data_IF_304044541003
#
_entry.id   IF_304044541003
#
_cell.length_a   1.000
_cell.length_b   1.000
_cell.length_c   1.000
_cell.angle_alpha   90.00
_cell.angle_beta   90.00
_cell.angle_gamma   90.00
#
_symmetry.space_group_name_H-M   'P 1'
#
loop_
_entity.id
_entity.type
_entity.pdbx_description
1 polymer ?
#
# COMPACT_ATOMS: atom_id res chain seq x y z
N UNK A 1 -27.56 -25.35 26.05
CA UNK A 1 -26.92 -26.13 24.90
C UNK A 1 -26.37 -24.91 24.73
N UNK A 2 -24.96 -25.45 23.83
CA UNK A 2 -23.61 -24.46 23.04
C UNK A 2 -24.48 -23.53 21.72
N UNK A 3 -23.50 -22.66 21.67
CA UNK A 3 -22.07 -22.27 21.82
C UNK A 3 -21.58 -21.03 20.61
N UNK A 4 -21.04 -20.42 21.09
CA UNK A 4 -19.75 -19.54 20.18
C UNK A 4 -20.44 -18.79 19.21
N UNK A 5 -20.96 -17.88 18.98
CA UNK A 5 -20.46 -16.58 18.26
C UNK A 5 -18.88 -16.28 18.29
N UNK A 6 -18.51 -16.32 16.86
CA UNK A 6 -16.85 -15.55 17.43
C UNK A 6 -17.53 -13.85 17.55
N UNK A 7 -16.33 -13.08 18.28
CA UNK A 7 -16.61 -11.87 18.82
C UNK A 7 -16.46 -11.56 17.47
N UNK A 8 -17.42 -10.59 17.27
CA UNK A 8 -17.54 -9.56 16.01
C UNK A 8 -16.27 -8.82 15.32
N UNK A 9 -15.13 -8.54 16.05
CA UNK A 9 -13.70 -8.61 15.87
C UNK A 9 -12.68 -9.40 15.25
N UNK A 10 -13.09 -10.85 15.61
CA UNK A 10 -12.32 -11.71 14.95
C UNK A 10 -13.21 -11.84 13.54
N UNK A 11 -14.69 -11.96 13.68
CA UNK A 11 -14.97 -11.76 12.33
C UNK A 11 -14.89 -10.84 11.56
N UNK A 12 -14.58 -9.45 11.76
CA UNK A 12 -13.57 -8.49 10.98
C UNK A 12 -12.15 -8.86 10.43
N UNK A 13 -11.24 -9.21 11.76
CA UNK A 13 -10.20 -9.72 11.37
C UNK A 13 -9.90 -10.63 10.38
N UNK A 14 -11.02 -11.54 10.39
CA UNK A 14 -10.59 -12.79 9.57
C UNK A 14 -11.65 -12.80 8.03
N UNK A 15 -12.98 -11.82 8.34
CA UNK A 15 -13.17 -11.01 6.76
C UNK A 15 -12.24 -10.48 6.18
N UNK A 16 -11.28 -9.26 6.79
CA UNK A 16 -10.04 -8.45 6.17
C UNK A 16 -9.07 -9.34 5.65
N UNK A 17 -8.09 -10.19 6.48
CA UNK A 17 -7.60 -11.36 6.19
C UNK A 17 -7.88 -12.09 4.82
N UNK A 18 -9.37 -12.67 4.95
CA UNK A 18 -9.56 -13.42 3.82
C UNK A 18 -10.35 -12.41 2.76
N UNK A 19 -10.90 -11.01 2.77
CA UNK A 19 -10.52 -10.11 1.64
C UNK A 19 -9.02 -9.91 1.08
N UNK A 20 -8.15 -9.36 1.99
CA UNK A 20 -7.22 -9.27 1.49
C UNK A 20 -6.69 -10.82 0.62
N UNK A 21 -7.02 -11.52 0.94
CA UNK A 21 -6.11 -13.02 0.78
C UNK A 21 -7.14 -13.44 -0.75
N UNK A 22 -8.73 -13.09 -0.88
CA UNK A 22 -9.39 -12.99 -1.96
C UNK A 22 -9.55 -11.89 -3.25
N UNK A 23 -8.97 -11.16 -2.85
CA UNK A 23 -8.65 -9.97 -3.40
C UNK A 23 -7.59 -9.84 -3.94
N UNK A 24 -6.76 -10.55 -4.23
CA UNK A 24 -5.01 -10.79 -4.69
C UNK A 24 -5.00 -9.84 -5.24
N UNK A 25 -4.55 -8.53 -5.07
CA UNK A 25 -4.19 -7.28 -5.73
C UNK A 25 -3.22 -8.03 -7.39
N UNK A 26 -3.41 -7.10 -8.41
CA UNK A 26 -3.13 -8.02 -9.82
C UNK A 26 -1.13 -8.07 -9.37
N UNK A 27 -0.86 -7.31 -8.54
CA UNK A 27 0.44 -7.31 -8.66
C UNK A 27 1.14 -8.57 -7.93
N UNK A 28 0.21 -8.98 -7.15
CA UNK A 28 0.56 -10.28 -6.34
C UNK A 28 0.03 -12.04 -7.05
N UNK A 29 -0.72 -11.49 -8.44
CA UNK A 29 -1.24 -12.78 -8.88
C UNK A 29 -0.22 -13.55 -9.20
N UNK A 30 0.21 -14.54 -9.57
CA UNK A 30 1.13 -15.74 -9.85
C UNK A 30 1.50 -15.30 -11.71
N UNK A 31 2.85 -15.67 -11.58
CA UNK A 31 3.16 -15.09 -13.36
C UNK A 31 2.00 -15.38 -14.44
N UNK A 32 1.56 -16.37 -14.11
CA UNK A 32 0.69 -17.28 -15.11
C UNK A 32 -0.65 -16.55 -15.49
N UNK A 33 -1.10 -16.89 -14.20
CA UNK A 33 -2.40 -15.22 -14.39
C UNK A 33 -2.42 -14.51 -15.00
N UNK A 34 -0.89 -13.21 -14.75
CA UNK A 34 -0.38 -12.42 -14.90
C UNK A 34 -0.66 -12.54 -16.68
N UNK A 35 -0.17 -13.93 -17.48
CA UNK A 35 0.08 -13.77 -18.71
C UNK A 35 -1.33 -14.70 -19.36
N UNK A 36 -2.53 -15.07 -18.73
CA UNK A 36 -3.65 -15.35 -18.69
C UNK A 36 -4.21 -13.80 -19.34
N UNK A 37 -3.93 -12.75 -18.24
CA UNK A 37 -4.71 -11.23 -18.63
C UNK A 37 -4.13 -10.88 -20.18
N UNK A 38 -2.47 -11.06 -19.82
CA UNK A 38 -2.13 -10.64 -20.94
C UNK A 38 -2.63 -11.15 -22.00
N UNK A 39 -3.18 -12.12 -22.42
CA UNK A 39 -3.20 -13.24 -23.52
C UNK A 39 -4.89 -12.98 -23.72
N UNK A 40 -5.44 -12.54 -22.88
CA UNK A 40 -6.84 -11.88 -23.04
C UNK A 40 -6.87 -10.37 -23.63
N UNK A 41 -5.86 -9.72 -23.28
CA UNK A 41 -6.00 -8.36 -23.82
C UNK A 41 -5.34 -8.17 -25.10
N UNK A 42 -4.40 -9.42 -25.20
CA UNK A 42 -4.12 -9.44 -26.59
C UNK A 42 -4.56 -9.73 -27.70
N UNK A 43 -5.45 -11.06 -27.40
CA UNK A 43 -6.73 -11.56 -27.89
C UNK A 43 -7.52 -10.20 -28.41
N UNK A 44 -8.21 -9.29 -27.58
CA UNK A 44 -8.77 -8.24 -28.01
C UNK A 44 -7.98 -7.05 -28.38
N UNK A 45 -6.89 -7.07 -28.63
CA UNK A 45 -6.65 -6.60 -29.74
C UNK A 45 -6.42 -6.68 -31.05
N UNK A 46 -6.29 -8.42 -31.65
CA UNK A 46 -6.50 -8.99 -32.56
C UNK A 46 -7.80 -8.91 -33.05
N UNK A 47 -9.21 -8.97 -31.95
CA UNK A 47 -10.45 -8.26 -32.14
C UNK A 47 -10.27 -7.07 -33.37
N UNK A 48 -9.87 -6.16 -32.58
CA UNK A 48 -9.78 -4.62 -32.51
C UNK A 48 -9.41 -4.76 -34.61
N UNK A 49 -8.26 -5.29 -34.95
CA UNK A 49 -7.65 -5.69 -36.09
C UNK A 49 -8.51 -6.10 -37.28
N UNK A 50 -8.98 -7.19 -36.79
CA UNK A 50 -10.46 -8.23 -37.33
C UNK A 50 -11.36 -7.26 -38.18
N UNK A 51 -11.46 -6.75 -36.77
CA UNK A 51 -13.25 -5.58 -37.21
C UNK A 51 -12.85 -4.80 -38.07
N UNK A 52 -11.43 -3.95 -37.67
CA UNK A 52 -11.46 -2.68 -39.04
C UNK A 52 -11.46 -3.48 -40.33
N UNK A 53 -10.35 -4.56 -40.34
CA UNK A 53 -9.93 -5.39 -41.78
C UNK A 53 -11.23 -5.57 -42.86
N UNK A 54 -12.10 -6.24 -41.83
CA UNK A 54 -13.78 -6.45 -42.27
C UNK A 54 -14.32 -5.40 -42.75
N UNK A 55 -14.29 -4.31 -41.51
CA UNK A 55 -15.25 -3.25 -42.12
C UNK A 55 -14.72 -2.22 -43.60
N UNK A 56 -13.39 -2.91 -43.62
CA UNK A 56 -12.68 -1.94 -45.02
C UNK A 56 -12.86 -3.00 -46.15
N UNK A 57 -12.72 -4.09 -45.77
CA UNK A 57 -13.82 -5.20 -46.97
C UNK A 57 -14.75 -5.13 -46.91
N UNK A 58 -15.98 -4.66 -46.74
CA UNK A 58 -17.26 -4.30 -46.43
C UNK A 58 -17.91 -3.17 -47.56
N UNK A 59 -16.83 -2.07 -47.48
CA UNK A 59 -16.55 -0.97 -47.84
C UNK A 59 -16.01 -0.53 -49.18
N UNK A 60 -16.43 -1.06 -50.14
CA UNK A 60 -15.67 -0.51 -51.28
C UNK A 60 -15.20 0.69 -51.99
N UNK A 61 -15.78 1.80 -51.35
CA UNK A 61 -15.64 3.39 -51.19
C UNK A 61 -14.23 3.35 -50.67
N UNK A 62 -13.33 2.36 -49.66
CA UNK A 62 -12.35 2.73 -49.04
C UNK A 62 -11.14 2.31 -49.54
N UNK A 63 -11.59 0.90 -50.65
CA UNK A 63 -10.38 0.05 -51.36
C UNK A 63 -9.44 0.96 -52.13
N UNK A 64 -9.36 1.69 -52.39
CA UNK A 64 -8.66 2.94 -53.16
C UNK A 64 -7.36 3.26 -52.24
N UNK A 65 -7.72 3.38 -50.75
CA UNK A 65 -6.74 3.43 -49.92
C UNK A 65 -5.96 2.54 -49.19
N UNK A 66 -6.48 1.21 -49.57
CA UNK A 66 -5.57 -0.03 -49.24
C UNK A 66 -5.22 -0.83 -50.08
N UNK A 67 -4.05 -1.16 -49.81
CA UNK A 67 -3.46 -3.05 -50.55
C UNK A 67 -4.59 -3.90 -50.12
N UNK A 68 -5.62 -4.57 -51.25
CA UNK A 68 -6.22 -5.79 -50.71
C UNK A 68 -5.63 -6.44 -50.61
N UNK A 69 -4.89 -7.40 -51.73
CA UNK A 69 -4.49 -8.48 -51.56
C UNK A 69 -3.30 -8.44 -50.01
N UNK A 70 -2.85 -7.35 -49.57
CA UNK A 70 -2.15 -7.54 -48.54
C UNK A 70 -3.12 -7.55 -47.37
N UNK A 71 -4.33 -6.77 -47.55
CA UNK A 71 -5.06 -6.92 -45.82
C UNK A 71 -5.61 -7.93 -45.86
N UNK A 72 -6.15 -8.79 -47.03
CA UNK A 72 -6.60 -9.97 -46.93
C UNK A 72 -5.74 -11.17 -46.48
N UNK A 73 -4.92 -11.41 -46.68
CA UNK A 73 -3.87 -12.31 -46.48
C UNK A 73 -3.28 -11.51 -44.90
N UNK A 74 -2.69 -10.17 -44.11
CA UNK A 74 -2.90 -9.92 -42.82
C UNK A 74 -4.25 -10.07 -41.93
N UNK A 75 -5.47 -10.04 -42.52
CA UNK A 75 -7.02 -11.01 -42.07
C UNK A 75 -6.36 -12.28 -41.52
N UNK A 76 -5.73 -12.90 -42.22
CA UNK A 76 -5.67 -14.77 -42.19
C UNK A 76 -4.84 -14.71 -40.60
N UNK A 77 -3.37 -13.66 -40.77
CA UNK A 77 -2.83 -13.55 -40.04
C UNK A 77 -3.00 -13.42 -38.53
N UNK A 78 -3.99 -12.15 -38.52
CA UNK A 78 -4.86 -11.85 -37.35
C UNK A 78 -5.26 -13.47 -36.27
N UNK A 79 -6.26 -13.95 -37.77
CA UNK A 79 -6.96 -15.24 -36.55
C UNK A 79 -6.37 -16.08 -36.32
N UNK A 80 -4.46 -15.94 -37.17
CA UNK A 80 -3.95 -16.82 -36.39
C UNK A 80 -3.65 -16.75 -35.11
N UNK A 81 -2.81 -15.37 -35.11
CA UNK A 81 -2.71 -15.02 -33.67
C UNK A 81 -3.46 -14.70 -33.05
N UNK A 82 -4.73 -14.59 -32.90
CA UNK A 82 -5.98 -14.53 -31.85
C UNK A 82 -6.16 -16.02 -31.23
N UNK A 83 -6.45 -17.15 -32.47
CA UNK A 83 -6.10 -18.18 -32.24
C UNK A 83 -5.27 -19.10 -31.38
N UNK A 84 -4.35 -18.20 -31.29
CA UNK A 84 -2.52 -18.97 -31.16
C UNK A 84 -2.66 -18.37 -29.59
N UNK A 85 -3.52 -16.92 -29.15
CA UNK A 85 -3.08 -16.47 -27.78
C UNK A 85 -4.23 -17.26 -27.25
N UNK A 86 -5.55 -17.40 -27.81
CA UNK A 86 -6.67 -17.89 -26.45
C UNK A 86 -6.19 -19.76 -26.74
N UNK A 87 -5.41 -20.62 -27.52
CA UNK A 87 -5.14 -21.57 -27.27
C UNK A 87 -3.66 -21.74 -25.89
N UNK A 88 -3.29 -20.64 -25.76
CA UNK A 88 -1.99 -20.74 -25.02
C UNK A 88 -2.41 -20.37 -23.68
N UNK A 89 -3.70 -19.59 -23.32
CA UNK A 89 -4.13 -19.48 -22.01
C UNK A 89 -4.68 -21.17 -21.53
N UNK A 90 -5.12 -21.76 -21.64
CA UNK A 90 -5.50 -23.24 -21.56
C UNK A 90 -3.87 -23.54 -20.68
N UNK A 91 -2.59 -23.77 -21.06
CA UNK A 91 -1.37 -24.05 -20.71
C UNK A 91 -0.72 -23.58 -19.73
N UNK A 92 -1.27 -22.02 -19.50
CA UNK A 92 -0.90 -20.98 -18.46
C UNK A 92 -1.43 -21.99 -17.10
N UNK A 93 -3.00 -21.82 -17.30
CA UNK A 93 -3.99 -22.31 -16.33
C UNK A 93 -3.48 -23.70 -16.13
N UNK A 94 -3.69 -24.51 -16.89
CA UNK A 94 -3.62 -26.01 -16.50
C UNK A 94 -2.08 -26.72 -15.90
N UNK A 95 -1.05 -25.73 -16.09
CA UNK A 95 0.12 -26.08 -15.53
C UNK A 95 0.74 -24.91 -14.74
N UNK A 96 -0.24 -24.48 -13.87
CA UNK A 96 -0.23 -22.75 -13.04
C UNK A 96 0.74 -23.57 -11.62
N UNK A 97 0.80 -25.34 -11.73
CA UNK A 97 2.06 -25.33 -10.26
C UNK A 97 3.07 -26.19 -10.69
N UNK A 98 3.26 -25.87 -11.93
CA UNK A 98 4.72 -26.45 -12.77
C UNK A 98 5.72 -25.79 -12.74
N UNK A 99 6.95 -25.76 -12.52
CA UNK A 99 8.11 -24.81 -12.00
C UNK A 99 8.49 -23.61 -13.51
N UNK A 100 8.83 -25.10 -14.30
CA UNK A 100 9.02 -25.13 -16.16
C UNK A 100 8.12 -24.07 -16.70
N UNK A 101 7.09 -24.07 -16.53
CA UNK A 101 5.65 -23.60 -17.00
C UNK A 101 5.77 -22.08 -16.71
N UNK A 102 5.91 -21.90 -15.12
CA UNK A 102 6.08 -20.31 -14.86
C UNK A 102 7.17 -19.96 -15.08
N UNK A 103 8.29 -20.65 -15.73
CA UNK A 103 9.42 -20.13 -16.05
C UNK A 103 9.36 -19.53 -17.70
N UNK A 104 9.00 -20.91 -18.60
CA UNK A 104 8.52 -20.55 -19.86
C UNK A 104 7.69 -19.59 -20.48
N UNK A 105 6.61 -20.45 -20.12
CA UNK A 105 5.10 -19.48 -20.48
C UNK A 105 4.81 -17.46 -20.48
N UNK A 106 6.17 -16.99 -19.89
CA UNK A 106 5.82 -15.88 -20.02
C UNK A 106 6.64 -15.11 -20.74
N UNK A 107 7.98 -15.81 -21.45
CA UNK A 107 8.54 -15.44 -22.38
C UNK A 107 7.71 -15.70 -23.81
N UNK A 108 7.21 -16.96 -23.76
CA UNK A 108 6.46 -17.27 -24.66
C UNK A 108 5.19 -16.14 -24.98
N UNK A 109 4.43 -16.08 -24.20
CA UNK A 109 3.02 -15.00 -24.03
C UNK A 109 3.08 -13.73 -24.48
N UNK A 110 4.40 -13.22 -23.64
CA UNK A 110 4.99 -11.70 -23.78
C UNK A 110 5.76 -11.74 -25.54
N UNK A 111 6.45 -12.61 -26.09
CA UNK A 111 6.69 -12.76 -27.27
C UNK A 111 6.08 -13.06 -28.33
N UNK A 112 4.98 -13.80 -28.24
CA UNK A 112 3.89 -13.40 -28.82
C UNK A 112 3.26 -12.70 -29.14
N UNK A 113 3.01 -12.04 -28.40
CA UNK A 113 2.35 -10.39 -28.25
C UNK A 113 3.27 -9.63 -28.72
N UNK A 114 4.59 -9.55 -28.71
CA UNK A 114 4.92 -8.45 -29.42
C UNK A 114 5.45 -8.64 -30.89
N UNK A 115 5.33 -9.54 -30.86
CA UNK A 115 6.13 -10.19 -32.38
C UNK A 115 4.60 -9.54 -32.94
N UNK A 116 3.59 -9.71 -32.61
CA UNK A 116 2.11 -9.39 -33.47
C UNK A 116 2.20 -8.00 -33.39
N UNK A 117 2.03 -7.62 -32.39
CA UNK A 117 2.13 -5.56 -32.20
C UNK A 117 3.36 -4.93 -33.25
N UNK A 118 4.59 -5.93 -33.42
CA UNK A 118 5.42 -5.22 -34.80
C UNK A 118 5.10 -5.27 -35.63
N UNK A 119 4.84 -6.09 -36.10
CA UNK A 119 4.13 -6.93 -37.62
C UNK A 119 3.03 -5.67 -37.28
N UNK A 120 2.12 -5.71 -36.92
CA UNK A 120 1.43 -4.93 -37.01
C UNK A 120 1.26 -3.43 -37.14
N UNK A 121 2.59 -2.67 -36.62
CA UNK A 121 2.93 -1.47 -36.21
C UNK A 121 3.29 -1.11 -37.51
N UNK A 122 4.35 -2.12 -38.56
CA UNK A 122 4.53 -1.87 -39.34
C UNK A 122 3.76 -1.82 -40.43
N UNK A 123 3.02 -2.65 -40.27
CA UNK A 123 1.66 -2.65 -41.78
C UNK A 123 1.07 -1.06 -41.54
N UNK A 124 0.82 -0.63 -40.58
CA UNK A 124 0.09 0.48 -40.56
C UNK A 124 1.28 1.94 -40.07
N UNK A 125 2.36 1.77 -40.20
CA UNK A 125 3.70 2.69 -40.24
C UNK A 125 3.97 2.37 -38.89
N UNK A 126 5.36 2.36 -39.35
CA UNK A 126 6.23 2.54 -38.01
C UNK A 126 6.67 3.53 -36.76
N UNK A 127 6.32 4.45 -37.20
CA UNK A 127 6.51 5.80 -36.86
C UNK A 127 4.43 6.36 -36.32
N UNK A 128 3.17 5.45 -36.88
CA UNK A 128 2.37 5.92 -36.77
C UNK A 128 1.86 6.19 -35.24
N UNK A 129 0.90 6.64 -35.00
CA UNK A 129 0.35 7.27 -33.63
C UNK A 129 0.00 5.86 -32.60
N UNK A 130 -0.47 4.91 -33.63
CA UNK A 130 -0.94 3.88 -33.11
C UNK A 130 0.69 2.68 -32.74
N UNK A 131 1.35 3.18 -33.70
CA UNK A 131 2.44 1.99 -33.41
C UNK A 131 3.21 2.59 -32.15
N UNK A 132 3.34 4.14 -32.15
CA UNK A 132 3.98 4.65 -30.91
C UNK A 132 3.09 4.53 -29.32
N UNK A 133 1.87 4.71 -29.45
CA UNK A 133 0.56 3.97 -28.40
C UNK A 133 1.05 2.82 -28.09
N UNK A 134 1.12 1.68 -28.68
CA UNK A 134 1.69 0.21 -28.54
C UNK A 134 2.76 0.55 -27.78
N UNK A 135 3.68 0.63 -28.87
CA UNK A 135 4.99 1.02 -28.34
C UNK A 135 5.13 1.35 -26.48
N UNK A 136 4.67 2.72 -26.16
CA UNK A 136 4.93 3.05 -24.90
C UNK A 136 4.15 2.16 -24.02
N UNK A 137 2.92 1.86 -23.84
CA UNK A 137 1.61 0.95 -23.48
C UNK A 137 2.44 -0.79 -23.22
N UNK A 138 3.06 -0.74 -24.03
CA UNK A 138 3.85 -2.42 -23.69
C UNK A 138 5.12 -2.17 -22.76
N UNK A 139 5.49 -1.07 -22.64
CA UNK A 139 6.59 -0.74 -21.64
C UNK A 139 5.97 -0.53 -20.35
N UNK A 140 5.23 0.55 -20.18
CA UNK A 140 4.36 0.62 -19.21
C UNK A 140 3.65 -0.17 -18.66
N UNK A 141 2.95 -0.72 -19.15
CA UNK A 141 1.59 -2.32 -18.84
C UNK A 141 3.11 -3.16 -18.38
N UNK A 142 3.84 -3.64 -20.11
CA UNK A 142 4.96 -4.75 -19.40
C UNK A 142 5.41 -4.29 -18.23
N UNK A 143 6.45 -3.77 -17.61
CA UNK A 143 7.27 -3.39 -16.28
C UNK A 143 6.15 -3.72 -15.20
N UNK A 144 5.01 -3.34 -15.20
CA UNK A 144 4.36 -2.88 -14.33
C UNK A 144 3.50 -4.59 -13.79
N UNK A 145 3.22 -5.49 -14.76
CA UNK A 145 2.63 -6.88 -15.21
C UNK A 145 3.92 -7.72 -14.99
N UNK A 146 4.83 -7.70 -15.50
CA UNK A 146 6.15 -8.61 -15.28
C UNK A 146 7.56 -8.27 -14.69
N UNK A 147 8.12 -9.21 -14.13
CA UNK A 147 9.43 -9.03 -14.00
C UNK A 147 10.42 -8.40 -15.55
N UNK A 148 11.50 -7.46 -15.13
CA UNK A 148 12.59 -6.76 -16.45
C UNK A 148 12.64 -7.49 -17.10
N UNK A 149 13.33 -8.63 -16.77
CA UNK A 149 14.11 -9.70 -17.66
C UNK A 149 12.71 -10.32 -18.78
N UNK A 150 11.87 -10.27 -18.13
CA UNK A 150 11.01 -10.74 -19.81
C UNK A 150 10.46 -9.68 -20.66
N UNK A 151 10.14 -8.65 -20.05
CA UNK A 151 9.94 -7.22 -20.93
C UNK A 151 10.90 -6.87 -21.53
N UNK A 152 12.15 -6.66 -21.31
CA UNK A 152 13.52 -6.33 -22.08
C UNK A 152 13.59 -7.17 -22.94
N UNK A 153 13.42 -8.95 -22.99
CA UNK A 153 13.76 -9.83 -23.62
C UNK A 153 12.80 -9.88 -24.85
N UNK A 154 11.74 -9.21 -24.71
CA UNK A 154 10.72 -8.77 -25.95
C UNK A 154 10.90 -7.60 -26.78
N UNK A 155 11.27 -6.45 -25.65
CA UNK A 155 11.13 -5.42 -26.17
C UNK A 155 12.43 -5.06 -27.24
N UNK A 156 13.70 -4.87 -26.72
CA UNK A 156 14.88 -4.82 -27.56
C UNK A 156 14.77 -5.52 -28.24
N UNK A 157 14.19 -6.78 -28.92
CA UNK A 157 14.53 -7.36 -30.08
C UNK A 157 13.17 -6.29 -30.84
N UNK A 158 12.17 -5.94 -30.34
CA UNK A 158 11.25 -5.09 -30.85
C UNK A 158 11.61 -3.61 -31.46
N UNK A 159 12.14 -3.02 -30.28
CA UNK A 159 12.92 -2.04 -30.72
C UNK A 159 13.83 -1.68 -31.68
N UNK A 160 14.71 -2.91 -31.64
CA UNK A 160 15.97 -3.20 -33.24
C UNK A 160 14.68 -3.53 -34.25
N UNK A 161 14.12 -4.25 -34.38
CA UNK A 161 12.88 -4.76 -35.94
C UNK A 161 12.52 -3.06 -36.06
N UNK A 162 11.59 -2.26 -35.23
CA UNK A 162 11.22 -1.07 -35.86
C UNK A 162 12.13 -0.07 -36.42
N UNK A 163 12.89 0.02 -35.27
CA UNK A 163 14.25 0.59 -35.99
C UNK A 163 14.83 0.47 -37.39
N UNK A 164 14.96 -0.97 -37.59
CA UNK A 164 15.38 -1.56 -38.86
C UNK A 164 14.25 -1.23 -40.00
N UNK A 165 13.22 -1.70 -39.92
CA UNK A 165 12.30 -0.89 -40.38
C UNK A 165 12.01 0.53 -40.60
N UNK A 166 12.05 1.26 -40.05
CA UNK A 166 12.09 2.94 -40.21
C UNK A 166 13.63 3.27 -41.10
N UNK A 167 14.31 2.34 -40.92
CA UNK A 167 16.02 2.91 -41.71
C UNK A 167 15.60 2.91 -43.20
N UNK A 168 15.23 1.14 -43.19
CA UNK A 168 15.33 0.62 -44.71
C UNK A 168 14.09 1.24 -45.30
N UNK A 169 13.02 1.79 -44.53
CA UNK A 169 12.05 2.25 -45.37
C UNK A 169 12.57 3.96 -45.60
N UNK A 170 13.15 4.88 -45.16
CA UNK A 170 13.74 5.81 -44.76
C UNK A 170 14.95 5.93 -46.78
N UNK A 171 15.46 4.47 -46.73
CA UNK A 171 16.03 4.06 -47.86
C UNK A 171 15.49 3.57 -49.16
N UNK A 172 14.34 3.10 -48.57
CA UNK A 172 13.35 2.78 -49.95
C UNK A 172 13.20 1.47 -50.56
N UNK A 173 13.84 0.61 -49.71
CA UNK A 173 14.16 -1.09 -49.56
C UNK A 173 12.53 -1.35 -49.45
N UNK A 174 11.87 -1.20 -48.46
CA UNK A 174 10.99 -1.50 -48.11
C UNK A 174 10.15 0.51 -48.11
N UNK A 175 8.31 -0.29 -48.22
CA UNK A 175 7.35 0.49 -47.70
C UNK A 175 7.24 1.07 -46.34
N UNK A 176 6.62 2.31 -45.91
CA UNK A 176 7.06 2.39 -44.57
C UNK A 176 5.51 2.11 -44.13
N UNK A 177 4.16 2.14 -44.84
CA UNK A 177 3.41 1.62 -44.81
C UNK A 177 2.48 0.83 -45.39
N UNK A 178 2.53 -0.87 -45.40
CA UNK A 178 2.33 -1.48 -47.02
C UNK A 178 1.14 -1.39 -46.99
N UNK A 179 0.24 -1.28 -45.67
CA UNK A 179 -1.14 -1.35 -46.43
C UNK A 179 -1.98 -0.09 -46.85
N UNK A 180 -1.36 1.20 -46.71
CA UNK A 180 -2.24 2.21 -47.09
C UNK A 180 -1.65 2.61 -48.50
N UNK A 181 -2.30 3.07 -49.68
CA UNK A 181 -2.08 3.85 -50.97
C UNK A 181 -2.39 5.31 -50.51
N UNK A 182 -1.39 6.00 -49.80
CA UNK A 182 -1.49 7.22 -49.58
C UNK A 182 -0.23 7.81 -50.04
N UNK A 183 -0.80 8.89 -51.10
CA UNK A 183 0.45 9.41 -51.69
C UNK A 183 0.60 11.28 -51.05
N UNK A 184 -0.40 11.46 -50.52
CA UNK A 184 -0.25 13.28 -49.46
C UNK A 184 0.19 12.38 -48.33
N UNK A 185 0.28 13.63 -47.79
CA UNK A 185 0.38 14.14 -46.47
C UNK A 185 -0.55 13.01 -45.59
N UNK A 186 -0.12 12.09 -44.53
CA UNK A 186 -0.86 11.22 -44.11
C UNK A 186 -2.12 11.72 -43.19
N UNK A 187 -1.87 12.96 -42.53
CA UNK A 187 -2.56 13.26 -41.71
C UNK A 187 -3.98 14.42 -42.20
N UNK A 188 -3.64 14.64 -43.72
CA UNK A 188 -4.73 15.13 -44.46
C UNK A 188 -5.91 14.33 -45.06
N UNK A 189 -5.80 12.61 -44.43
CA UNK A 189 -6.32 11.69 -45.02
C UNK A 189 -7.22 10.96 -44.33
N UNK A 190 -9.01 11.60 -44.39
CA UNK A 190 -10.06 11.10 -43.24
C UNK A 190 -9.48 9.66 -42.64
N UNK A 191 -9.49 9.14 -43.73
CA UNK A 191 -9.72 7.38 -43.41
C UNK A 191 -8.42 6.94 -42.97
N UNK A 192 -7.12 7.24 -43.18
CA UNK A 192 -6.10 7.79 -42.27
C UNK A 192 -6.14 7.45 -40.76
N UNK A 193 -6.72 8.86 -40.63
CA UNK A 193 -7.11 9.55 -39.05
C UNK A 193 -7.82 8.60 -38.34
N UNK A 194 -8.74 8.47 -39.15
CA UNK A 194 -9.79 7.78 -38.31
C UNK A 194 -9.55 6.25 -37.88
N UNK A 195 -8.51 5.61 -38.62
CA UNK A 195 -8.15 4.26 -38.57
C UNK A 195 -6.97 4.24 -37.71
N UNK A 196 -6.67 5.55 -37.55
CA UNK A 196 -5.41 5.77 -36.45
C UNK A 196 -5.80 5.80 -34.64
N UNK A 197 -7.57 6.50 -34.75
CA UNK A 197 -8.25 6.75 -33.60
C UNK A 197 -8.73 5.03 -33.06
N UNK A 198 -8.96 4.92 -34.10
CA UNK A 198 -9.60 3.52 -34.32
C UNK A 198 -8.71 2.22 -33.26
N UNK A 199 -7.45 2.26 -33.63
CA UNK A 199 -6.43 1.31 -32.80
C UNK A 199 -5.93 1.90 -31.48
N UNK A 200 -6.27 3.00 -31.16
CA UNK A 200 -5.09 3.98 -30.09
C UNK A 200 -6.76 4.11 -28.90
N UNK A 201 -7.97 3.99 -29.48
CA UNK A 201 -8.88 4.10 -28.34
C UNK A 201 -9.46 2.86 -27.61
N UNK A 202 -9.12 1.74 -27.64
CA UNK A 202 -9.19 0.44 -27.33
C UNK A 202 -7.61 0.07 -26.09
N UNK A 203 -6.55 0.73 -26.92
CA UNK A 203 -5.23 0.63 -26.17
C UNK A 203 -5.01 2.01 -25.12
N UNK A 204 -5.43 2.99 -25.17
CA UNK A 204 -5.55 3.86 -23.90
C UNK A 204 -6.41 3.34 -23.14
N UNK A 205 -7.86 3.27 -23.70
CA UNK A 205 -9.13 2.75 -22.70
C UNK A 205 -8.50 1.74 -21.36
N UNK A 206 -8.34 0.66 -21.88
CA UNK A 206 -7.69 -0.55 -21.10
C UNK A 206 -6.76 -0.20 -20.39
N UNK A 207 -5.34 0.84 -21.12
CA UNK A 207 -4.67 1.45 -19.81
C UNK A 207 -4.54 1.64 -19.04
N UNK A 208 -5.74 2.82 -19.11
CA UNK A 208 -6.35 3.67 -18.15
C UNK A 208 -6.62 3.33 -17.16
N UNK A 209 -7.80 2.49 -17.83
CA UNK A 209 -8.97 1.33 -16.30
C UNK A 209 -7.37 0.28 -15.69
N UNK A 210 -6.56 -0.05 -16.33
CA UNK A 210 -5.79 -0.69 -15.60
C UNK A 210 -4.80 -0.11 -14.93
N UNK A 211 -4.64 0.80 -15.13
CA UNK A 211 -3.50 1.92 -14.31
C UNK A 211 -4.58 2.41 -13.19
N UNK A 212 -5.48 2.69 -13.06
CA UNK A 212 -6.63 3.00 -12.00
C UNK A 212 -7.25 2.03 -10.94
N UNK A 213 -7.25 0.68 -11.42
CA UNK A 213 -7.07 -0.59 -10.62
C UNK A 213 -5.69 -0.72 -9.80
N UNK A 214 -4.51 -0.43 -10.54
CA UNK A 214 -3.53 -0.95 -9.95
C UNK A 214 -3.59 0.41 -8.43
N UNK A 215 -3.18 1.50 -9.15
CA UNK A 215 -3.22 2.94 -8.31
C UNK A 215 -3.96 2.39 -7.14
N UNK A 216 -5.17 2.06 -7.34
CA UNK A 216 -6.56 1.94 -6.24
C UNK A 216 -6.04 1.16 -4.93
N UNK A 217 -5.79 -0.11 -5.79
CA UNK A 217 -5.07 -1.77 -4.89
C UNK A 217 -3.82 -0.81 -4.18
N UNK A 218 -2.97 -0.15 -4.63
CA UNK A 218 -1.83 0.27 -4.53
C UNK A 218 -2.27 1.59 -2.63
N UNK A 219 -2.73 1.94 -3.34
CA UNK A 219 -3.16 3.18 -2.15
C UNK A 219 -4.34 2.41 -1.31
N UNK A 220 -5.04 1.39 -1.01
CA UNK A 220 -5.84 0.64 -0.15
C UNK A 220 -4.50 -0.07 0.61
N UNK A 221 -3.86 -0.52 -0.06
CA UNK A 221 -2.66 -1.28 1.02
C UNK A 221 -2.07 -0.11 1.61
N UNK A 222 -1.35 0.93 1.39
CA UNK A 222 -1.05 1.76 2.15
C UNK A 222 -1.61 2.58 3.36
N UNK A 223 -3.21 2.54 2.79
CA UNK A 223 -4.16 2.96 3.99
C UNK A 223 -3.89 1.49 5.19
N UNK A 224 -4.04 0.53 4.85
CA UNK A 224 -4.73 -0.75 5.45
C UNK A 224 -3.27 -0.74 6.79
N UNK A 225 -2.15 -0.89 5.82
CA UNK A 225 -0.44 -1.07 6.39
C UNK A 225 -0.32 0.57 7.54
N UNK A 226 -0.59 1.88 6.90
CA UNK A 226 -0.89 2.42 8.09
C UNK A 226 -1.90 2.55 9.35
N UNK A 227 -2.57 1.87 8.48
CA UNK A 227 -4.16 1.77 9.82
C UNK A 227 -3.54 0.33 10.58
N UNK A 228 -3.03 -1.13 10.47
CA UNK A 228 -2.40 -1.80 10.93
C UNK A 228 -1.25 -1.47 11.82
N UNK A 229 -0.23 -0.32 11.54
CA UNK A 229 1.24 -0.07 12.45
C UNK A 229 0.47 0.14 14.10
N UNK A 230 0.88 -0.61 14.93
CA UNK A 230 0.94 -0.98 16.54
C UNK A 230 2.41 -0.37 17.18
N UNK A 231 3.17 0.68 16.09
CA UNK A 231 4.16 1.23 16.75
C UNK A 231 3.93 2.62 16.39
N UNK A 232 4.57 3.30 17.58
CA UNK A 232 4.75 4.76 17.02
C UNK A 232 6.52 4.46 16.05
N UNK A 233 6.21 5.79 15.37
CA UNK A 233 7.67 5.19 14.16
C UNK A 233 8.76 6.34 14.93
N UNK A 234 8.67 7.29 15.85
CA UNK A 234 9.41 7.99 16.81
C UNK A 234 10.19 7.09 17.89
N UNK A 235 9.31 6.18 18.73
CA UNK A 235 9.81 6.12 20.11
C UNK A 235 10.02 4.67 19.82
N UNK A 236 9.34 4.15 18.53
CA UNK A 236 9.68 2.79 18.78
C UNK A 236 8.71 2.04 19.98
N UNK A 237 7.70 2.72 20.66
CA UNK A 237 6.63 1.67 21.56
C UNK A 237 5.74 1.63 20.89
N UNK A 238 4.88 1.09 21.68
CA UNK A 238 3.13 0.80 21.27
C UNK A 238 2.80 2.11 21.31
N UNK A 239 1.88 2.18 19.77
CA UNK A 239 1.14 3.85 20.10
C UNK A 239 -0.48 3.85 20.41
N UNK A 240 -1.03 4.84 20.37
CA UNK A 240 -2.29 5.09 20.97
C UNK A 240 -2.95 4.00 20.68
N UNK A 241 -3.32 3.79 19.69
CA UNK A 241 -4.11 2.42 18.86
C UNK A 241 -3.73 0.97 19.73
N UNK A 242 -2.56 0.66 19.39
CA UNK A 242 -2.03 -0.87 20.54
C UNK A 242 -2.51 -0.48 21.75
N UNK A 243 -2.16 0.34 22.60
CA UNK A 243 -2.33 0.30 23.66
C UNK A 243 -4.02 0.00 24.20
N UNK A 244 -4.99 0.75 23.64
CA UNK A 244 -6.55 0.50 23.66
C UNK A 244 -6.30 -1.11 23.37
N UNK A 245 -5.74 -1.16 22.62
CA UNK A 245 -6.22 -3.23 22.16
C UNK A 245 -5.47 -3.68 23.35
N UNK A 246 -4.44 -3.37 23.67
CA UNK A 246 -3.97 -4.08 24.72
C UNK A 246 -5.16 -3.54 26.19
N UNK A 247 -5.48 -3.23 26.24
CA UNK A 247 -6.79 -2.38 27.33
C UNK A 247 -7.83 -3.35 27.07
N UNK A 248 -8.57 -3.45 26.32
CA UNK A 248 -9.69 -4.10 25.24
C UNK A 248 -9.26 -5.26 25.51
N UNK A 249 -8.29 -6.27 25.53
CA UNK A 249 -7.57 -7.62 25.62
C UNK A 249 -7.83 -7.97 27.00
N UNK A 250 -7.38 -7.36 28.18
CA UNK A 250 -7.56 -6.97 29.36
C UNK A 250 -9.19 -7.47 30.24
N UNK A 251 -10.05 -6.39 29.41
CA UNK A 251 -10.89 -6.49 29.77
C UNK A 251 -11.79 -8.08 29.65
N UNK A 252 -11.27 -8.57 28.20
CA UNK A 252 -11.60 -9.45 27.38
C UNK A 252 -11.26 -10.64 28.67
N UNK A 253 -10.12 -11.25 29.11
CA UNK A 253 -9.17 -12.06 30.00
C UNK A 253 -10.08 -11.32 31.39
N UNK A 254 -10.89 -10.98 31.78
CA UNK A 254 -10.67 -10.52 33.26
C UNK A 254 -9.74 -10.08 34.18
N UNK A 255 -8.73 -9.54 33.37
CA UNK A 255 -7.93 -9.63 34.74
C UNK A 255 -8.08 -8.24 35.38
N UNK A 256 -8.59 -8.15 36.84
CA UNK A 256 -8.89 -7.10 37.53
C UNK A 256 -7.67 -6.67 38.24
N UNK A 257 -6.40 -6.97 38.28
CA UNK A 257 -5.42 -6.68 39.17
C UNK A 257 -4.03 -5.71 37.94
N UNK A 258 -4.39 -4.60 37.58
CA UNK A 258 -3.31 -4.02 37.02
C UNK A 258 -3.51 -2.37 37.31
N UNK A 259 -2.46 -1.93 36.98
CA UNK A 259 -2.23 -0.44 36.77
C UNK A 259 -2.05 0.43 35.68
N UNK A 260 -3.27 1.88 35.83
CA UNK A 260 -2.80 2.18 34.63
C UNK A 260 -2.05 3.53 35.36
N UNK A 261 -0.76 3.88 34.25
CA UNK A 261 -0.18 4.83 34.86
C UNK A 261 -0.18 5.66 33.66
N UNK A 262 -0.52 7.23 33.35
CA UNK A 262 -0.27 8.31 32.74
C UNK A 262 0.58 9.56 32.81
N UNK A 263 1.90 9.53 31.94
CA UNK A 263 2.71 10.29 32.08
C UNK A 263 3.03 11.23 31.64
N UNK A 264 3.18 13.06 31.43
CA UNK A 264 3.80 13.43 30.45
C UNK A 264 4.52 14.27 30.84
N UNK A 265 5.36 14.66 30.10
CA UNK A 265 6.89 15.30 30.02
C UNK A 265 6.95 16.79 30.56
N UNK A 266 7.08 17.04 31.50
CA UNK A 266 6.72 18.65 32.26
C UNK A 266 7.92 19.70 31.25
N UNK A 267 6.92 20.70 30.79
CA UNK A 267 7.77 21.74 30.36
C UNK A 267 8.35 21.53 28.66
N UNK A 268 7.72 20.33 28.07
CA UNK A 268 8.72 19.80 26.64
C UNK A 268 8.10 21.07 26.02
N UNK A 269 7.66 21.45 25.40
CA UNK A 269 7.55 22.93 24.68
C UNK A 269 8.48 23.74 24.83
N UNK A 270 8.86 23.98 26.20
CA UNK A 270 10.34 24.81 26.14
C UNK A 270 11.53 24.15 25.48
N UNK A 271 12.01 22.69 25.73
CA UNK A 271 12.56 22.16 25.11
C UNK A 271 12.51 22.08 23.60
N UNK A 272 11.65 22.39 22.86
CA UNK A 272 10.90 22.48 21.56
C UNK A 272 11.40 23.88 20.75
N UNK A 273 10.70 24.62 22.06
CA UNK A 273 10.93 26.47 21.34
C UNK A 273 12.38 26.92 21.67
N UNK A 274 13.61 25.84 22.56
CA UNK A 274 14.64 26.37 22.93
C UNK A 274 15.69 25.77 22.69
N UNK A 275 15.71 24.47 22.24
CA UNK A 275 16.66 23.66 21.46
C UNK A 275 15.47 22.97 19.98
N UNK A 276 14.84 23.10 19.71
CA UNK A 276 14.29 22.92 18.10
C UNK A 276 14.04 21.34 18.46
N UNK A 277 12.93 21.47 16.91
CA UNK A 277 12.11 19.85 17.64
C UNK A 277 12.87 18.94 16.97
N UNK A 278 14.18 18.93 16.52
CA UNK A 278 14.76 17.59 16.46
C UNK A 278 15.35 17.25 18.11
N UNK A 279 15.82 18.59 19.29
CA UNK A 279 16.38 18.07 20.38
C UNK A 279 14.83 17.42 21.11
N UNK A 280 13.53 17.81 20.79
CA UNK A 280 12.53 17.08 21.65
C UNK A 280 11.98 16.11 21.00
N UNK A 281 11.98 15.71 19.53
CA UNK A 281 12.46 14.54 19.51
C UNK A 281 13.30 13.00 19.72
N UNK A 282 14.55 13.84 19.97
CA UNK A 282 15.68 12.97 20.73
C UNK A 282 14.82 12.93 22.38
N UNK A 283 14.83 13.99 22.65
CA UNK A 283 13.94 13.85 24.62
C UNK A 283 13.22 12.43 24.24
N UNK A 284 12.05 12.69 23.15
CA UNK A 284 11.25 11.70 23.72
C UNK A 284 11.35 9.86 22.70
N UNK A 285 12.65 10.00 22.03
CA UNK A 285 12.86 8.51 22.26
C UNK A 285 14.14 8.44 22.99
N UNK A 286 14.72 8.91 24.04
CA UNK A 286 15.51 8.96 25.06
C UNK A 286 14.76 8.52 26.14
N UNK A 287 13.29 9.09 26.32
CA UNK A 287 12.82 9.19 27.34
C UNK A 287 11.71 7.64 26.86
N UNK A 288 11.64 7.22 26.00
CA UNK A 288 10.87 5.63 25.51
C UNK A 288 11.75 4.66 25.73
N UNK A 289 13.26 4.80 25.28
CA UNK A 289 14.09 3.97 25.96
C UNK A 289 13.83 3.54 27.76
N UNK A 290 14.34 4.61 28.13
CA UNK A 290 14.13 4.58 29.73
C UNK A 290 13.21 4.58 30.23
N UNK A 291 11.86 4.63 29.39
CA UNK A 291 10.47 3.47 30.43
C UNK A 291 10.59 2.15 30.01
N UNK A 292 11.12 1.74 28.83
CA UNK A 292 11.27 0.41 28.30
C UNK A 292 12.00 -0.35 28.75
N UNK A 293 12.82 0.13 29.50
CA UNK A 293 14.50 -0.45 30.53
C UNK A 293 13.75 -1.03 31.75
N UNK A 294 13.00 0.05 32.51
CA UNK A 294 12.60 0.31 33.56
C UNK A 294 11.59 -0.63 34.26
N UNK A 295 10.93 -1.09 32.96
CA UNK A 295 9.44 -1.88 33.03
C UNK A 295 9.26 -3.43 32.86
N UNK A 296 8.84 -4.30 33.72
CA UNK A 296 9.11 -5.87 33.23
C UNK A 296 8.43 -6.02 31.78
N UNK A 297 8.85 -7.31 31.29
CA UNK A 297 8.53 -7.73 30.43
C UNK A 297 6.96 -8.06 29.63
N UNK A 298 6.54 -8.15 31.61
CA UNK A 298 4.69 -8.46 31.22
C UNK A 298 4.06 -6.86 31.04
N UNK A 299 4.82 -5.77 31.36
CA UNK A 299 4.09 -4.08 31.65
C UNK A 299 4.49 -3.92 30.15
N UNK A 300 3.43 -2.85 29.69
CA UNK A 300 2.65 -2.76 28.64
C UNK A 300 3.17 -1.09 28.25
N UNK A 301 3.87 -0.38 27.57
CA UNK A 301 4.35 1.36 27.42
C UNK A 301 4.02 1.33 26.03
N UNK A 302 3.60 2.35 26.12
CA UNK A 302 3.05 3.74 24.60
C UNK A 302 3.22 4.72 24.70
N UNK A 303 3.25 5.26 23.46
CA UNK A 303 3.19 6.90 23.45
C UNK A 303 1.98 7.11 23.08
N UNK A 304 1.33 7.69 23.88
CA UNK A 304 -0.35 7.64 24.02
C UNK A 304 -0.74 9.31 23.61
N UNK A 305 0.11 10.31 23.36
CA UNK A 305 0.30 11.95 22.90
C UNK A 305 1.23 12.20 22.05
N UNK A 306 1.50 13.29 22.04
CA UNK A 306 2.56 14.06 21.53
C UNK A 306 3.82 14.06 22.92
N UNK A 307 3.63 14.24 23.91
CA UNK A 307 4.40 14.40 25.02
C UNK A 307 4.05 13.24 26.54
N UNK A 308 3.31 12.60 26.32
CA UNK A 308 2.83 11.62 26.96
C UNK A 308 2.83 10.42 26.73
N UNK A 309 2.83 9.33 27.67
CA UNK A 309 2.94 8.33 27.55
C UNK A 309 2.04 7.57 28.86
N UNK A 310 2.00 6.01 28.61
CA UNK A 310 0.85 5.64 29.30
C UNK A 310 1.97 3.56 29.57
N UNK A 311 1.63 3.54 30.84
CA UNK A 311 1.90 2.26 31.36
C UNK A 311 1.17 1.50 31.44
N UNK A 312 0.61 0.26 31.32
CA UNK A 312 0.05 -0.66 31.41
C UNK A 312 0.30 -1.88 32.61
N UNK A 313 0.27 -1.25 33.98
CA UNK A 313 1.44 -2.18 34.63
C UNK A 313 0.21 -3.92 35.56
N UNK A 314 0.66 -5.31 34.97
CA UNK A 314 -0.16 -6.33 35.06
C UNK A 314 0.28 -6.50 36.67
N UNK A 315 -0.58 -7.17 37.31
CA UNK A 315 -0.40 -7.61 38.42
C UNK A 315 -0.13 -7.15 39.42
N UNK A 316 -0.23 -6.13 39.81
CA UNK A 316 0.04 -4.47 40.19
C UNK A 316 -0.72 -4.15 40.91
N UNK A 317 -0.88 -3.58 42.48
CA UNK A 317 -0.95 -3.16 43.27
C UNK A 317 -0.64 -1.87 43.21
N UNK A 318 -1.41 -0.75 44.30
CA UNK A 318 -1.10 0.55 44.56
C UNK A 318 0.47 0.86 44.86
N UNK A 319 1.20 0.19 45.34
CA UNK A 319 2.63 0.08 46.36
C UNK A 319 3.52 0.06 45.07
N UNK A 320 3.23 -1.46 44.60
CA UNK A 320 4.09 -1.72 43.20
C UNK A 320 3.70 -1.31 42.26
N UNK A 321 2.83 -0.22 42.03
CA UNK A 321 3.02 0.55 41.21
C UNK A 321 3.20 2.32 40.87
N UNK A 322 3.17 2.44 42.47
CA UNK A 322 3.81 3.31 42.58
C UNK A 322 5.57 3.49 42.82
N UNK A 323 5.90 2.34 43.00
CA UNK A 323 7.58 2.07 42.90
C UNK A 323 8.05 1.89 41.91
N UNK A 324 7.02 1.55 40.70
CA UNK A 324 7.03 1.19 39.19
C UNK A 324 7.33 3.22 38.59
N UNK A 325 6.56 3.24 39.03
CA UNK A 325 6.33 4.96 38.09
C UNK A 325 7.53 5.61 39.03
N UNK A 326 7.81 5.70 40.15
CA UNK A 326 8.92 6.42 40.81
C UNK A 326 10.09 5.95 40.40
N UNK A 327 10.39 4.78 39.92
CA UNK A 327 11.40 4.17 39.10
C UNK A 327 11.78 5.11 37.98
N UNK A 328 10.58 5.05 37.18
CA UNK A 328 10.44 5.59 35.66
C UNK A 328 10.86 7.16 36.08
N UNK A 329 10.33 7.78 36.79
CA UNK A 329 10.21 9.24 37.18
C UNK A 329 11.66 9.37 37.23
N UNK A 330 12.56 9.13 37.99
CA UNK A 330 13.36 9.09 38.45
C UNK A 330 14.91 8.94 37.65
N UNK A 331 14.77 7.73 36.76
CA UNK A 331 15.19 7.56 35.29
C UNK A 331 15.20 8.72 34.76
N UNK A 332 13.62 9.04 34.02
CA UNK A 332 13.91 10.18 33.50
C UNK A 332 14.62 11.54 33.95
N UNK A 333 14.59 11.69 35.14
CA UNK A 333 15.52 13.18 35.39
C UNK A 333 16.73 12.56 35.86
N UNK A 334 17.37 11.52 35.33
CA UNK A 334 18.73 11.19 35.55
C UNK A 334 18.93 11.24 34.08
N UNK A 335 18.65 11.52 33.08
CA UNK A 335 18.69 11.60 31.81
C UNK A 335 19.90 12.58 31.11
N UNK A 336 20.61 12.21 30.80
CA UNK A 336 21.69 12.55 29.90
C UNK A 336 21.15 13.42 28.50
N UNK A 337 20.96 14.21 28.32
CA UNK A 337 20.76 14.46 26.77
C UNK A 337 21.28 16.24 27.17
N UNK A 338 22.10 16.74 25.93
CA UNK A 338 22.81 17.90 25.71
C UNK A 338 22.70 18.28 24.63
N UNK A 339 22.34 20.08 24.87
CA UNK A 339 22.11 21.24 23.68
C UNK A 339 23.25 20.85 22.86
N UNK A 340 23.60 21.43 21.50
CA UNK A 340 24.45 21.66 20.40
C UNK A 340 25.51 22.05 20.85
N UNK A 341 25.83 23.15 21.62
CA UNK A 341 26.11 23.92 22.69
C UNK A 341 26.79 23.25 24.04
N UNK A 342 26.63 22.24 24.22
CA UNK A 342 27.11 21.35 25.21
C UNK A 342 26.29 21.52 26.67
N UNK A 343 25.00 22.33 26.84
CA UNK A 343 24.39 22.36 27.67
C UNK A 343 23.61 21.09 28.43
N UNK A 344 23.79 20.51 29.30
CA UNK A 344 22.63 19.67 30.15
C UNK A 344 21.21 20.65 30.37
N UNK A 345 20.53 19.32 29.50
CA UNK A 345 18.67 19.65 29.05
C UNK A 345 17.78 18.63 30.13
N UNK A 346 17.72 19.23 30.98
CA UNK A 346 16.37 18.88 32.35
C UNK A 346 15.47 18.55 31.62
N UNK A 347 15.01 17.22 31.96
CA UNK A 347 13.96 16.41 31.24
C UNK A 347 13.79 15.92 32.63
N UNK A 348 12.31 16.26 33.04
CA UNK A 348 11.58 15.77 34.14
C UNK A 348 10.14 15.17 33.67
N UNK A 349 9.53 14.62 34.25
CA UNK A 349 8.06 14.12 34.03
C UNK A 349 6.96 13.60 35.11
N UNK A 350 5.76 14.39 34.65
CA UNK A 350 4.47 14.03 35.94
C UNK A 350 4.10 12.92 35.94
N UNK A 351 3.37 12.01 36.77
CA UNK A 351 2.54 10.46 36.70
C UNK A 351 1.76 10.71 37.79
N UNK A 352 0.39 10.13 36.75
CA UNK A 352 -0.35 9.94 37.17
C UNK A 352 -1.03 8.93 37.74
N UNK A 353 -1.61 8.04 38.72
CA UNK A 353 -1.87 6.65 38.67
C UNK A 353 -3.21 6.62 38.97
N UNK A 354 -3.78 4.83 38.74
CA UNK A 354 -4.91 4.74 38.76
C UNK A 354 -4.81 3.36 38.93
N UNK A 355 -5.40 2.28 39.89
CA UNK A 355 -5.52 0.96 40.19
C UNK A 355 -7.14 0.39 39.93
N UNK A 356 -6.72 -0.42 38.74
CA UNK A 356 -8.40 -1.21 38.89
C UNK A 356 -9.08 -1.83 39.20
N UNK A 357 -10.17 -1.86 39.20
CA UNK A 357 -11.00 -2.76 40.29
C UNK A 357 -12.28 -3.03 39.34
N UNK A 358 -13.31 -4.56 40.01
CA UNK A 358 -14.11 -5.26 39.11
C UNK A 358 -15.28 -4.03 38.85
N UNK A 359 -15.74 -2.91 38.73
CA UNK A 359 -16.25 -1.77 38.49
C UNK A 359 -16.13 -1.06 37.67
N UNK A 360 -14.80 -0.53 37.25
CA UNK A 360 -13.86 0.19 36.70
C UNK A 360 -14.12 -0.41 34.88
N UNK A 361 -14.45 0.40 33.91
CA UNK A 361 -14.31 0.13 32.52
C UNK A 361 -13.01 0.92 32.51
N UNK A 362 -11.90 0.28 31.58
CA UNK A 362 -10.06 1.19 31.33
C UNK A 362 -10.80 2.57 31.22
N UNK A 363 -11.57 3.11 30.28
CA UNK A 363 -11.97 4.51 29.82
C UNK A 363 -12.28 5.40 31.21
N UNK A 364 -12.96 4.43 32.63
CA UNK A 364 -13.22 5.47 33.48
C UNK A 364 -11.80 5.56 34.50
N UNK A 365 -10.88 4.63 34.38
CA UNK A 365 -10.02 4.65 34.71
C UNK A 365 -8.75 4.89 34.60
N UNK A 366 -8.30 5.19 33.17
CA UNK A 366 -7.81 6.11 32.38
C UNK A 366 -7.70 7.62 32.30
N UNK A 367 -9.37 8.12 32.77
CA UNK A 367 -9.91 9.19 33.60
C UNK A 367 -9.40 9.49 34.73
N UNK A 368 -9.48 8.46 36.12
CA UNK A 368 -8.86 8.80 37.34
C UNK A 368 -7.21 9.03 37.22
N UNK A 369 -6.22 8.27 36.16
CA UNK A 369 -5.48 8.49 36.24
C UNK A 369 -4.63 9.74 35.38
N UNK A 370 -5.61 10.00 34.44
CA UNK A 370 -5.63 11.76 34.76
C UNK A 370 -5.79 13.02 34.94
N UNK A 371 -6.19 12.38 36.15
CA UNK A 371 -6.82 13.33 37.30
C UNK A 371 -5.83 13.53 38.35
N UNK A 372 -5.54 12.53 38.59
CA UNK A 372 -3.99 11.83 39.13
C UNK A 372 -2.98 13.45 38.48
N UNK A 373 -2.59 12.85 37.44
CA UNK A 373 -1.36 13.53 36.49
C UNK A 373 -1.54 15.08 36.62
N UNK A 374 -3.14 15.60 36.56
CA UNK A 374 -3.46 16.91 36.71
C UNK A 374 -2.88 17.48 38.10
N UNK A 375 -3.05 16.75 39.01
CA UNK A 375 -2.80 17.10 40.65
C UNK A 375 -1.17 17.20 40.54
N UNK A 376 -0.47 15.61 39.96
CA UNK A 376 0.78 15.82 40.19
C UNK A 376 1.30 17.15 39.45
N UNK A 377 0.98 18.07 37.96
CA UNK A 377 1.64 19.10 37.92
C UNK A 377 1.16 19.98 38.24
N UNK A 378 0.00 20.36 39.11
CA UNK A 378 -0.53 21.53 40.08
C UNK A 378 0.43 21.36 40.64
N UNK A 379 0.74 20.43 41.79
CA UNK A 379 1.46 20.13 43.27
C UNK A 379 2.77 20.56 42.82
N UNK A 380 3.41 20.82 41.84
CA UNK A 380 4.93 21.38 41.55
C UNK A 380 5.42 20.68 40.72
N UNK A 381 4.69 19.65 39.17
CA UNK A 381 5.93 18.70 38.61
C UNK A 381 6.65 17.95 39.39
N UNK A 382 7.63 17.21 38.38
CA UNK A 382 8.17 16.01 38.64
C UNK A 382 7.89 15.39 39.66
N UNK A 383 6.59 14.17 40.01
CA UNK A 383 6.22 13.50 41.06
C UNK A 383 5.05 12.52 40.75
N UNK A 384 5.06 12.09 41.43
CA UNK A 384 4.04 10.83 41.33
C UNK A 384 2.99 11.11 42.34
N UNK A 385 1.38 10.94 41.12
CA UNK A 385 0.28 11.25 42.51
C UNK A 385 -0.87 9.82 42.60
N UNK A 386 -1.28 9.81 43.18
CA UNK A 386 -2.22 8.51 43.06
C UNK A 386 -4.00 9.04 43.11
N UNK A 387 -4.72 7.95 41.87
CA UNK A 387 -5.98 8.59 42.48
C UNK A 387 -6.85 7.93 43.63
N UNK A 388 -6.82 9.24 44.91
CA UNK A 388 -7.51 8.90 45.23
C UNK A 388 -9.22 9.19 45.85
N UNK A 389 -10.20 7.92 45.88
CA UNK A 389 -11.84 8.92 45.72
C UNK A 389 -11.67 9.58 47.03
N UNK A 390 -11.87 10.66 47.28
CA UNK A 390 -12.27 11.91 48.20
C UNK A 390 -13.48 11.40 48.74
N UNK A 391 -13.28 10.79 50.20
CA UNK A 391 -14.40 10.29 50.95
C UNK A 391 -15.24 11.56 51.00
N UNK A 392 -16.16 11.70 50.54
CA UNK A 392 -17.34 12.43 50.94
C UNK A 392 -17.40 12.84 52.93
N UNK A 393 -17.44 14.27 53.39
CA UNK A 393 -17.41 14.06 54.60
C UNK A 393 -18.86 13.86 55.16
N UNK A 394 -19.02 12.41 56.43
CA UNK A 394 -19.82 11.73 56.65
C UNK A 394 -21.00 13.03 57.88
N UNK A 395 -21.56 13.80 57.01
CA UNK A 395 -22.71 14.94 57.45
C UNK A 395 -22.85 13.38 59.03
N UNK A 396 -22.40 14.38 59.57
CA UNK A 396 -22.79 13.62 61.40
C UNK A 396 -24.23 13.99 61.67
N UNK A 397 -24.96 13.06 62.08
CA UNK A 397 -26.61 12.75 63.22
C UNK A 397 -26.14 14.29 64.19
N UNK A 398 -27.32 14.51 63.83
CA UNK A 398 -27.32 15.91 64.88
C UNK A 398 -28.45 14.54 66.09
N UNK A 399 -28.18 14.67 67.44
CA UNK A 399 -29.41 13.76 67.86
C UNK A 399 -30.22 14.64 68.12
N UNK A 400 -31.72 14.24 68.88
CA UNK A 400 -33.12 14.78 68.57
C UNK A 400 -32.95 16.47 69.81
#
# INVERSE_FOLDING_TARGET
>A
MNKNSPPQEVLDKHRITKFLIENEAIMNWNILKKCILMLILGAAVHVTWIIWKVSVLLMPNLWQWVDLPLLKFQLGLNVVFLVLMLLLIYPCYAWKDRRWAQVVLPYISVGLFVVSLCRDGYVVGVLSPATMTAYVSLVTVGLVLFPRAIVYSAFLPATAYLTGCMFLSQWGYIPYSPVFHITSYYFNNDFWLISMAFFIAPILITCLVLFEILLSQWRYRERLIKKLSQIDPLTNLFNRRQINQCLDQIVQEHEQNYALVLLDLDHFKFINDDYGHHKGDETLVRVAEVLNMHLRDSDVVGRFGGEEFILILHKSNLEQATQAAERCRSAIQALEIYSDDGEKIHVTASFGIAISHAELRPQQLLSQADKALYEAKASGRNRVKTFTLKAQPDTATAPL
#
